data_IF_131795809269
#
_entry.id   IF_131795809269
#
_cell.length_a   1.000
_cell.length_b   1.000
_cell.length_c   1.000
_cell.angle_alpha   90.00
_cell.angle_beta   90.00
_cell.angle_gamma   90.00
#
_symmetry.space_group_name_H-M   'P 1'
#
loop_
_entity.id
_entity.type
_entity.pdbx_description
1 polymer ?
#
# COMPACT_ATOMS: atom_id res chain seq x y z
N UNK A 1 15.48 -11.77 -21.20
CA UNK A 1 14.30 -10.73 -20.17
C UNK A 1 14.19 -11.52 -19.06
N UNK A 2 14.65 -10.88 -17.82
CA UNK A 2 14.61 -12.11 -16.75
C UNK A 2 12.99 -12.04 -16.16
N UNK A 3 12.55 -13.16 -15.77
CA UNK A 3 11.39 -13.86 -15.40
C UNK A 3 11.24 -14.04 -14.04
N UNK A 4 11.13 -12.97 -12.88
CA UNK A 4 11.15 -12.99 -11.86
C UNK A 4 10.19 -13.82 -11.30
N UNK A 5 10.49 -14.69 -11.38
CA UNK A 5 8.94 -15.38 -10.52
C UNK A 5 8.84 -15.18 -9.16
N UNK A 6 8.29 -14.57 -8.33
CA UNK A 6 8.07 -14.28 -6.85
C UNK A 6 7.04 -15.27 -6.64
N UNK A 7 7.81 -16.20 -5.42
CA UNK A 7 7.30 -17.42 -4.67
C UNK A 7 6.22 -16.30 -3.32
N UNK A 8 5.23 -16.30 -3.62
CA UNK A 8 4.31 -15.66 -2.28
C UNK A 8 3.99 -16.53 -1.24
N UNK A 9 4.55 -16.84 -0.54
CA UNK A 9 5.06 -17.48 0.58
C UNK A 9 3.50 -16.78 1.48
N UNK A 10 2.66 -17.49 1.63
CA UNK A 10 1.30 -17.32 2.49
C UNK A 10 1.59 -16.96 4.19
N UNK A 11 2.03 -15.87 4.66
CA UNK A 11 2.35 -15.32 5.51
C UNK A 11 1.13 -14.48 5.98
N UNK A 12 0.36 -14.10 6.65
CA UNK A 12 -0.97 -13.42 6.84
C UNK A 12 -0.61 -11.90 7.33
N UNK A 13 0.04 -11.51 6.20
CA UNK A 13 0.21 -9.75 5.78
C UNK A 13 -0.49 -9.73 4.26
N UNK A 14 -0.53 -8.16 4.38
CA UNK A 14 -0.83 -7.31 3.32
C UNK A 14 -0.35 -7.98 2.01
N UNK A 15 -0.83 -7.80 0.96
CA UNK A 15 -0.30 -7.86 -0.34
C UNK A 15 -0.31 -6.87 -0.96
N UNK A 16 0.39 -6.09 -1.72
CA UNK A 16 0.28 -5.41 -2.89
C UNK A 16 1.47 -5.00 -4.33
N UNK A 17 0.66 -5.16 -5.24
CA UNK A 17 0.91 -5.08 -6.44
C UNK A 17 1.45 -3.42 -7.02
N UNK A 18 2.41 -3.09 -7.60
CA UNK A 18 2.83 -2.14 -7.62
C UNK A 18 3.08 -2.03 -9.46
N UNK A 19 2.48 -0.85 -9.92
CA UNK A 19 2.99 -0.53 -11.55
C UNK A 19 3.76 0.44 -11.48
N UNK A 20 4.58 0.25 -12.07
CA UNK A 20 5.28 1.31 -12.28
C UNK A 20 4.69 2.07 -13.97
N UNK A 21 4.55 3.37 -13.84
CA UNK A 21 4.24 4.15 -15.16
C UNK A 21 5.27 4.65 -15.88
N UNK A 22 5.79 5.73 -14.70
CA UNK A 22 6.69 6.19 -14.95
C UNK A 22 8.32 6.85 -13.68
N UNK A 23 9.43 7.02 -14.26
CA UNK A 23 10.21 7.46 -13.03
C UNK A 23 10.44 9.39 -13.76
N UNK A 24 9.86 10.09 -12.81
CA UNK A 24 10.25 11.60 -13.11
C UNK A 24 10.81 12.11 -12.17
N UNK A 25 11.60 13.15 -12.03
CA UNK A 25 12.03 13.57 -10.63
C UNK A 25 12.24 12.48 -9.54
N UNK A 26 13.50 11.41 -10.43
CA UNK A 26 13.86 10.49 -9.37
C UNK A 26 12.93 9.58 -8.99
N UNK A 27 12.08 9.66 -8.40
CA UNK A 27 11.11 9.06 -7.80
C UNK A 27 9.91 7.93 -8.89
N UNK A 28 9.46 7.31 -8.32
CA UNK A 28 8.84 6.01 -9.43
C UNK A 28 7.28 7.07 -9.21
N UNK A 29 6.32 6.98 -10.29
CA UNK A 29 4.72 7.13 -10.23
C UNK A 29 4.34 5.74 -10.89
N UNK A 30 3.10 5.53 -10.40
CA UNK A 30 2.38 4.12 -10.94
C UNK A 30 0.93 4.56 -10.18
N UNK A 31 0.13 3.02 -10.08
CA UNK A 31 -0.59 2.47 -9.39
C UNK A 31 -0.45 1.85 -8.34
N UNK A 32 -0.24 1.91 -6.99
CA UNK A 32 -0.92 0.71 -6.32
C UNK A 32 -2.33 -0.07 -5.72
N UNK A 33 -2.04 -1.32 -6.05
CA UNK A 33 -3.39 -2.14 -6.19
C UNK A 33 -3.17 -3.40 -4.62
N UNK A 34 -3.64 -2.86 -3.82
CA UNK A 34 -4.25 -3.85 -2.68
C UNK A 34 -5.00 -5.07 -3.11
N UNK A 35 -4.52 -5.90 -2.70
CA UNK A 35 -5.36 -6.95 -3.12
C UNK A 35 -5.98 -7.64 -2.30
N UNK A 36 -6.16 -7.33 -0.72
CA UNK A 36 -7.13 -7.96 0.10
C UNK A 36 -8.10 -6.72 -0.24
N UNK A 37 -8.10 -5.44 -0.28
CA UNK A 37 -9.11 -4.70 -0.36
C UNK A 37 -9.75 -4.68 -1.77
N UNK A 38 -9.10 -5.22 -2.81
CA UNK A 38 -8.91 -5.07 -4.49
C UNK A 38 -9.19 -3.75 -4.78
N UNK A 39 -8.56 -2.70 -4.01
CA UNK A 39 -8.72 -1.14 -4.62
C UNK A 39 -7.48 -1.11 -4.98
N UNK A 40 -7.52 -0.06 -5.89
CA UNK A 40 -6.20 0.61 -6.52
C UNK A 40 -6.10 1.95 -6.96
N UNK A 41 -5.16 2.54 -5.74
CA UNK A 41 -5.02 4.11 -6.07
C UNK A 41 -3.27 4.19 -6.77
N UNK A 42 -3.78 5.59 -7.48
CA UNK A 42 -2.68 6.03 -7.99
C UNK A 42 -1.59 6.81 -7.20
N UNK A 43 -0.43 6.95 -7.64
CA UNK A 43 0.86 7.12 -6.68
C UNK A 43 1.40 7.78 -7.44
N UNK A 44 2.04 8.99 -7.03
CA UNK A 44 3.18 10.17 -7.29
C UNK A 44 4.23 10.18 -7.29
N UNK A 45 4.42 9.57 -6.11
CA UNK A 45 6.06 9.76 -5.47
C UNK A 45 6.45 8.02 -4.79
N UNK A 46 7.58 7.77 -4.66
CA UNK A 46 7.92 7.28 -3.26
C UNK A 46 6.85 7.13 -1.97
N UNK A 47 7.08 8.38 -1.76
CA UNK A 47 6.30 8.80 -0.76
C UNK A 47 4.72 8.77 -0.49
N UNK A 48 4.50 8.97 -1.05
CA UNK A 48 3.12 8.83 -1.42
C UNK A 48 2.64 7.13 -1.80
N UNK A 49 3.36 6.20 -2.25
CA UNK A 49 3.51 4.90 -1.72
C UNK A 49 3.50 4.65 -0.57
N UNK A 50 4.40 5.02 0.40
CA UNK A 50 4.75 4.92 1.69
C UNK A 50 3.20 4.80 2.13
N UNK A 51 2.65 6.22 2.17
CA UNK A 51 1.55 6.69 2.85
C UNK A 51 0.20 5.50 2.49
N UNK A 52 0.15 5.32 1.34
CA UNK A 52 -1.16 4.51 0.72
C UNK A 52 -1.04 3.01 1.49
N UNK A 53 0.55 2.60 1.44
CA UNK A 53 0.62 1.41 2.38
C UNK A 53 0.28 1.49 4.16
N UNK A 54 0.75 2.53 4.14
CA UNK A 54 0.69 3.14 5.77
C UNK A 54 -1.00 2.86 6.14
N UNK A 55 -2.02 3.86 6.05
CA UNK A 55 -2.82 3.72 5.49
C UNK A 55 -3.79 2.48 5.40
N UNK A 56 -3.26 1.51 4.22
CA UNK A 56 -3.66 0.27 4.39
C UNK A 56 -3.80 -0.56 5.52
N UNK A 57 -2.77 -0.38 6.58
CA UNK A 57 -2.29 -0.82 7.98
C UNK A 57 -2.74 -0.29 8.67
N UNK A 58 -3.32 1.05 8.91
CA UNK A 58 -4.21 1.64 9.75
C UNK A 58 -5.47 1.00 9.86
N UNK A 59 -5.99 0.96 8.82
CA UNK A 59 -7.41 0.67 8.53
C UNK A 59 -8.02 -0.79 8.64
N UNK A 60 -6.48 -1.57 9.59
CA UNK A 60 -6.87 -2.98 10.06
C UNK A 60 -6.37 -3.21 11.30
N UNK A 61 -5.90 -1.82 12.34
CA UNK A 61 -5.84 -1.82 13.50
C UNK A 61 -7.32 -1.26 14.04
N UNK A 62 -8.40 -2.36 14.90
CA UNK A 62 -9.83 -2.43 15.31
C UNK A 62 -9.39 -0.76 16.14
N UNK A 63 -10.18 -0.16 15.38
CA UNK A 63 -10.62 1.43 16.34
C UNK A 63 -10.23 1.26 17.60
N UNK A 64 -8.92 2.15 17.84
CA UNK A 64 -8.54 2.45 19.28
C UNK A 64 -9.36 3.35 19.43
N UNK A 65 -10.16 3.02 20.48
CA UNK A 65 -12.07 3.65 21.21
C UNK A 65 -11.46 4.81 21.69
N UNK A 66 -11.98 5.72 20.95
CA UNK A 66 -11.50 7.06 21.61
C UNK A 66 -11.88 7.34 23.36
N UNK A 67 -11.49 7.47 23.92
CA UNK A 67 -11.74 7.14 25.50
C UNK A 67 -12.16 8.61 25.25
N UNK A 68 -14.29 8.40 25.16
CA UNK A 68 -15.20 9.50 25.70
C UNK A 68 -14.11 10.37 26.50
N UNK A 69 -14.16 11.75 25.52
CA UNK A 69 -14.09 12.79 26.63
C UNK A 69 -14.78 13.32 27.66
N UNK A 70 -14.23 12.49 28.53
CA UNK A 70 -14.33 13.33 30.36
C UNK A 70 -14.33 14.63 30.27
N UNK A 71 -15.21 15.46 29.72
CA UNK A 71 -15.37 16.95 30.56
C UNK A 71 -16.94 17.27 30.40
#
# INVERSE_FOLDING_TARGET
>A
MADFKNKAAKMGGQSFVVDIKCKQNHTWQGNVTWVEQKKTLPFRSALELLKLMDSAMEAMAPEEEKPEDWQ
#
